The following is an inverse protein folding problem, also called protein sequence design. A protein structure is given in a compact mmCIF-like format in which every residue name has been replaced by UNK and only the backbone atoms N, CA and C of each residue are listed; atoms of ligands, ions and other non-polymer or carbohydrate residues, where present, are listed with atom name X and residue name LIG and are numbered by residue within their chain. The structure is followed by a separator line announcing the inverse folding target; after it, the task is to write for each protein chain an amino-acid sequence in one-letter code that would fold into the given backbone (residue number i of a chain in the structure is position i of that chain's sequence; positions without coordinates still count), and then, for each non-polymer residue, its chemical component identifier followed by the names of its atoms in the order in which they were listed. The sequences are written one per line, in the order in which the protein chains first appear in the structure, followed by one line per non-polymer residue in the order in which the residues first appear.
data_IF_847932330673
#
_entry.id   IF_847932330673
#
_cell.length_a   1.000
_cell.length_b   1.000
_cell.length_c   1.000
_cell.angle_alpha   90.00
_cell.angle_beta   90.00
_cell.angle_gamma   90.00
#
_symmetry.space_group_name_H-M   'P 1'
#
loop_
_entity.id
_entity.type
_entity.pdbx_description
1 polymer ?
#
# COMPACT_ATOMS: atom_id res chain seq x y z
N UNK A 1 -1.21 -17.26 -4.02
CA UNK A 1 -0.12 -16.42 -4.99
C UNK A 1 0.47 -15.04 -4.42
N UNK A 2 1.15 -14.64 -4.96
CA UNK A 2 1.87 -12.78 -4.94
C UNK A 2 1.35 -12.05 -6.04
N UNK A 3 0.45 -11.36 -6.05
CA UNK A 3 0.41 -10.66 -7.01
C UNK A 3 1.96 -9.28 -7.17
N UNK A 4 2.52 -9.29 -8.22
CA UNK A 4 3.54 -8.44 -8.53
C UNK A 4 3.42 -6.86 -8.80
N UNK A 5 4.13 -6.22 -8.94
CA UNK A 5 4.12 -4.88 -9.14
C UNK A 5 4.52 -5.07 -10.70
N UNK A 6 4.11 -4.19 -11.52
CA UNK A 6 4.32 -4.38 -12.98
C UNK A 6 6.07 -3.84 -13.32
N UNK A 7 6.60 -4.63 -14.44
CA UNK A 7 8.13 -3.81 -14.19
C UNK A 7 8.04 -3.00 -14.84
N UNK A 8 7.60 -1.96 -15.03
CA UNK A 8 7.31 -0.46 -16.08
C UNK A 8 7.27 0.52 -14.66
N UNK A 9 6.72 0.02 -13.59
CA UNK A 9 6.12 0.91 -12.99
C UNK A 9 7.86 1.35 -12.12
N UNK A 10 7.68 2.25 -11.13
CA UNK A 10 8.63 3.10 -11.00
C UNK A 10 8.01 3.55 -9.08
N UNK A 11 9.03 3.66 -8.35
CA UNK A 11 9.18 3.89 -7.14
C UNK A 11 8.51 5.28 -7.17
N UNK A 12 7.61 5.86 -6.19
CA UNK A 12 7.20 6.52 -5.84
C UNK A 12 8.04 7.88 -4.86
N UNK A 13 7.12 7.37 -3.74
CA UNK A 13 7.55 7.39 -2.31
C UNK A 13 7.70 6.69 -1.44
N UNK A 14 8.39 6.64 -0.40
CA UNK A 14 8.37 5.53 0.85
C UNK A 14 7.70 6.30 2.27
N UNK A 15 6.98 5.88 2.95
CA UNK A 15 6.93 5.94 4.25
C UNK A 15 7.78 6.00 5.18
N UNK A 16 7.70 6.50 6.82
CA UNK A 16 8.84 5.87 7.60
C UNK A 16 8.19 4.55 7.70
N UNK A 17 9.00 4.35 8.70
CA UNK A 17 8.62 2.46 9.24
C UNK A 17 7.79 3.04 10.59
N UNK A 18 6.50 2.40 10.77
CA UNK A 18 5.57 2.44 11.60
C UNK A 18 5.48 1.50 12.65
N UNK A 19 5.46 1.44 14.25
CA UNK A 19 5.30 1.15 15.22
C UNK A 19 3.69 1.15 15.52
N UNK A 20 3.21 0.40 16.73
CA UNK A 20 1.76 0.57 16.78
C UNK A 20 1.63 1.74 17.97
N UNK A 21 2.38 2.02 17.67
CA UNK A 21 2.18 3.72 18.67
C UNK A 21 2.34 4.60 17.44
N UNK A 22 2.89 4.46 16.22
CA UNK A 22 3.21 5.70 15.21
C UNK A 22 2.28 5.25 13.94
N UNK A 23 1.92 4.47 13.71
CA UNK A 23 0.47 3.99 12.76
C UNK A 23 -0.33 5.17 12.60
N UNK A 24 -0.49 5.47 11.20
CA UNK A 24 -2.02 6.17 11.25
C UNK A 24 -3.42 5.54 11.20
N UNK A 25 -4.23 6.48 11.81
CA UNK A 25 -5.36 5.05 12.46
C UNK A 25 -5.90 4.93 10.98
N UNK A 26 -5.99 5.89 9.51
CA UNK A 26 -6.22 5.34 8.69
C UNK A 26 -6.02 3.91 7.92
N UNK A 27 -4.55 3.59 8.42
CA UNK A 27 -4.14 2.17 8.22
C UNK A 27 -5.31 0.97 8.76
N UNK A 28 -5.47 1.11 10.05
CA UNK A 28 -6.43 0.41 10.77
C UNK A 28 -7.41 0.40 10.32
N UNK A 29 -8.22 1.14 8.97
CA UNK A 29 -9.89 1.23 9.10
C UNK A 29 -9.76 0.86 7.36
N UNK A 30 -10.77 0.75 7.27
CA UNK A 30 -11.11 0.34 5.24
C UNK A 30 -10.25 1.87 4.68
N UNK A 31 -9.34 1.21 3.89
CA UNK A 31 -9.25 2.41 2.81
C UNK A 31 -8.53 1.88 1.36
N UNK A 32 -7.90 2.57 0.65
CA UNK A 32 -7.71 1.76 -0.66
C UNK A 32 -6.58 2.75 -1.08
N UNK A 33 -5.75 2.05 -2.21
CA UNK A 33 -4.69 2.67 -3.08
C UNK A 33 -5.24 3.02 -3.90
N UNK A 34 -4.36 4.43 -4.51
CA UNK A 34 -5.20 5.44 -5.73
C UNK A 34 -5.27 4.67 -7.04
N UNK A 35 -5.83 4.68 -7.83
CA UNK A 35 -5.61 4.29 -8.95
C UNK A 35 -4.34 4.73 -9.72
N UNK A 36 -3.47 3.73 -10.55
CA UNK A 36 -2.61 3.47 -10.72
C UNK A 36 -1.76 3.29 -9.74
N UNK A 37 -1.57 3.07 -8.60
CA UNK A 37 -0.74 3.11 -7.50
C UNK A 37 -0.32 1.50 -7.17
N UNK A 38 0.35 1.09 -6.68
CA UNK A 38 0.55 -0.33 -6.06
C UNK A 38 1.21 0.15 -4.96
N UNK A 39 0.73 -0.37 -3.67
CA UNK A 39 1.07 -0.82 -2.25
C UNK A 39 2.41 -1.77 -2.13
N UNK A 40 3.61 -1.55 -1.66
CA UNK A 40 4.48 -3.00 -0.87
C UNK A 40 4.47 -2.54 0.39
N UNK A 41 4.18 -3.19 1.66
CA UNK A 41 3.75 -3.22 2.67
C UNK A 41 5.01 -4.48 3.14
N UNK A 42 6.44 -3.90 3.84
CA UNK A 42 7.45 -4.11 3.79
C UNK A 42 7.37 -4.52 5.62
N UNK A 43 7.93 -5.71 5.81
CA UNK A 43 7.81 -5.92 7.97
C UNK A 43 9.23 -6.04 7.77
N UNK A 44 9.78 -5.61 9.17
CA UNK A 44 10.90 -5.24 9.79
C UNK A 44 11.23 -6.30 10.24
N UNK A 45 9.56 -6.25 11.63
CA UNK A 45 9.81 -7.11 12.66
C UNK A 45 8.24 -6.76 12.96
N UNK A 46 8.44 -8.03 13.86
CA UNK A 46 6.82 -8.93 14.20
C UNK A 46 6.23 -9.31 12.82
N UNK A 47 4.85 -9.20 13.10
CA UNK A 47 3.73 -9.29 11.71
C UNK A 47 2.60 -8.96 11.65
N UNK A 48 2.26 -8.45 10.04
CA UNK A 48 0.83 -7.20 9.97
C UNK A 48 0.08 -8.66 9.38
N UNK A 49 -1.43 -8.56 9.58
CA UNK A 49 -2.26 -9.09 8.71
C UNK A 49 -2.60 -7.81 7.29
N UNK A 50 -2.78 -8.33 6.56
CA UNK A 50 -3.27 -7.63 5.76
C UNK A 50 -4.59 -8.28 5.51
N UNK A 51 -5.76 -7.24 4.97
CA UNK A 51 -7.22 -7.54 5.31
C UNK A 51 -7.87 -7.04 3.70
N UNK A 52 -8.12 -8.04 2.85
CA UNK A 52 -8.95 -7.17 1.70
C UNK A 52 -9.81 -7.44 1.98
N UNK A 53 -11.11 -6.39 1.10
CA UNK A 53 -12.44 -6.22 0.68
C UNK A 53 -12.54 -6.45 -0.20
N UNK A 54 -13.95 -6.86 -1.11
CA UNK A 54 -14.45 -6.71 -2.49
C UNK A 54 -14.94 -4.93 -2.48
N UNK A 55 -15.53 -4.51 -1.46
CA UNK A 55 -15.79 -2.71 -1.37
C UNK A 55 -15.72 -2.07 0.49
N UNK A 56 -16.00 -0.96 0.30
CA UNK A 56 -15.37 0.10 1.29
C UNK A 56 -16.34 -0.58 2.31
N UNK A 57 -17.32 -1.05 2.21
CA UNK A 57 -18.26 -1.36 3.13
C UNK A 57 -18.37 -2.61 3.45
N UNK A 58 -17.97 -3.82 3.14
CA UNK A 58 -17.75 -5.10 3.39
C UNK A 58 -17.53 -4.98 4.60
N UNK A 59 -17.82 -5.60 5.30
CA UNK A 59 -17.36 -6.40 6.63
C UNK A 59 -17.09 -7.56 6.76
N UNK A 60 -17.43 -8.47 5.84
CA UNK A 60 -16.45 -9.99 5.48
C UNK A 60 -15.30 -9.43 4.79
N UNK A 61 -14.00 -10.25 5.22
CA UNK A 61 -12.76 -10.03 4.48
C UNK A 61 -12.67 -10.58 3.34
N UNK A 62 -12.58 -10.65 2.15
CA UNK A 62 -12.52 -11.29 0.88
C UNK A 62 -10.86 -12.15 0.83
N UNK A 63 -9.73 -11.39 1.71
CA UNK A 63 -8.79 -12.53 1.50
C UNK A 63 -8.13 -11.53 2.88
N UNK A 64 -7.28 -12.45 3.59
CA UNK A 64 -6.24 -12.33 4.91
C UNK A 64 -4.99 -13.12 4.54
N UNK A 65 -4.03 -12.27 4.75
CA UNK A 65 -2.37 -12.28 4.67
C UNK A 65 -1.62 -12.21 5.45
N UNK A 66 -0.94 -12.93 6.23
CA UNK A 66 0.18 -12.77 7.21
C UNK A 66 1.20 -12.23 6.68
N UNK A 67 1.88 -11.41 6.86
CA UNK A 67 3.62 -11.13 6.23
C UNK A 67 4.04 -10.12 7.65
N UNK A 68 5.15 -11.64 7.57
CA UNK A 68 6.09 -11.86 8.88
C UNK A 68 7.20 -10.66 8.49
N UNK A 69 8.28 -10.77 9.38
CA UNK A 69 9.28 -10.00 9.39
C UNK A 69 10.05 -10.76 8.25
N UNK A 70 10.47 -9.72 7.26
CA UNK A 70 11.48 -9.83 6.24
C UNK A 70 10.48 -10.42 4.95
N UNK A 71 9.99 -10.31 5.49
CA UNK A 71 8.28 -10.60 3.88
C UNK A 71 7.81 -9.37 3.88
N UNK A 72 7.46 -9.18 2.34
CA UNK A 72 6.68 -8.31 2.18
C UNK A 72 5.09 -8.94 1.17
N UNK A 73 4.44 -7.75 1.02
CA UNK A 73 3.07 -7.87 0.36
C UNK A 73 2.84 -6.65 -0.53
N UNK A 74 1.76 -7.10 -1.69
CA UNK A 74 1.41 -6.50 -2.51
C UNK A 74 0.36 -5.78 -2.59
N UNK A 75 -0.14 -4.42 -2.62
CA UNK A 75 -1.32 -4.11 -2.08
C UNK A 75 -2.06 -3.49 -4.17
N UNK A 76 -3.13 -4.36 -4.32
CA UNK A 76 -2.99 -3.75 -6.02
C UNK A 76 -3.81 -2.21 -6.07
N UNK A 77 -3.80 -1.01 -7.01
CA UNK A 77 -4.77 -0.20 -7.11
C UNK A 77 -6.12 -0.36 -6.59
N UNK A 78 -6.99 0.61 -6.24
CA UNK A 78 -8.08 0.36 -5.63
C UNK A 78 -8.84 -0.58 -5.17
N UNK A 79 -7.67 -1.26 -4.39
CA UNK A 79 -8.88 -2.30 -3.53
C UNK A 79 -8.35 -2.11 -2.16
N UNK A 80 -9.53 -2.13 -1.66
CA UNK A 80 -9.59 -1.75 -0.59
C UNK A 80 -9.24 -3.04 0.89
N UNK A 81 -8.54 -2.59 1.88
CA UNK A 81 -8.22 -3.00 2.68
C UNK A 81 -7.51 -2.43 3.86
N UNK A 82 -7.28 -3.44 5.05
CA UNK A 82 -7.02 -2.65 6.45
C UNK A 82 -5.78 -3.16 7.22
N UNK A 83 -5.09 -3.02 7.90
CA UNK A 83 -4.12 -3.81 8.35
C UNK A 83 -4.21 -4.04 9.82
N UNK A 84 -3.95 -4.82 10.69
CA UNK A 84 -3.71 -5.76 11.63
C UNK A 84 -2.27 -5.65 12.22
N UNK A 85 -1.90 -4.81 13.28
CA UNK A 85 -0.39 -5.09 13.74
C UNK A 85 -0.63 -6.50 15.04
N UNK A 86 0.02 -7.33 14.45
CA UNK A 86 -0.48 -8.63 15.28
C UNK A 86 0.58 -9.13 16.68
N UNK A 87 1.73 -8.28 16.51
CA UNK A 87 2.71 -8.22 17.98
C UNK A 87 2.98 -6.94 18.00
N UNK A 88 3.20 -6.69 19.61
CA UNK A 88 3.42 -5.11 20.22
C UNK A 88 5.10 -4.85 19.27
N UNK A 89 5.51 -5.44 18.84
CA UNK A 89 7.23 -5.39 18.31
C UNK A 89 7.00 -4.57 16.86
N UNK A 90 5.46 -5.06 16.12
CA UNK A 90 5.68 -4.74 14.79
C UNK A 90 6.51 -3.19 14.47
N UNK A 91 7.32 -3.88 13.34
CA UNK A 91 7.85 -2.25 12.56
C UNK A 91 7.85 -2.69 10.60
N UNK A 92 7.27 -1.63 10.52
CA UNK A 92 6.52 -2.09 9.04
C UNK A 92 6.66 -0.32 8.38
N UNK A 93 6.67 -0.70 6.85
CA UNK A 93 6.67 0.64 6.13
C UNK A 93 5.86 0.28 4.48
N UNK A 94 5.41 1.30 4.22
CA UNK A 94 4.76 1.35 2.67
C UNK A 94 5.59 1.96 1.73
N UNK A 95 5.67 0.97 0.50
CA UNK A 95 6.50 2.36 -0.34
C UNK A 95 5.47 2.28 -1.94
N UNK A 96 5.58 2.69 -2.40
CA UNK A 96 4.16 3.05 -3.38
C UNK A 96 5.62 3.32 -4.46
N UNK A 97 4.43 2.66 -5.69
CA UNK A 97 4.94 2.79 -7.22
C UNK A 97 3.86 2.94 -8.39
N UNK A 98 4.37 3.48 -9.11
CA UNK A 98 3.23 4.14 -10.70
C UNK A 98 3.72 4.27 -11.73
N UNK A 99 2.83 3.45 -12.76
CA UNK A 99 3.32 3.51 -14.12
C UNK A 99 3.57 5.25 -14.12
N UNK A 100 5.07 5.58 -14.94
CA UNK A 100 5.20 7.34 -15.02
C UNK A 100 4.36 7.56 -16.61
N UNK A 101 3.69 6.55 -17.63
CA UNK A 101 3.53 6.78 -18.31
C UNK A 101 1.99 7.45 -17.73
N UNK A 102 1.09 6.71 -17.16
CA UNK A 102 -0.53 7.18 -16.71
C UNK A 102 -0.12 8.46 -16.02
N UNK A 103 1.00 8.47 -15.73
CA UNK A 103 1.36 9.94 -14.29
C UNK A 103 0.86 11.01 -15.40
N UNK A 104 1.15 10.66 -17.41
CA UNK A 104 0.94 11.72 -17.98
C UNK A 104 -0.51 11.96 -18.70
N UNK A 105 -1.12 11.50 -17.96
CA UNK A 105 -2.49 11.47 -18.78
C UNK A 105 -2.93 12.48 -18.19
N UNK A 106 -2.70 13.74 -17.82
CA UNK A 106 -3.12 14.51 -17.45
C UNK A 106 -4.02 14.71 -15.92
N UNK A 107 -4.57 13.03 -15.61
CA UNK A 107 -5.22 13.49 -14.19
C UNK A 107 -4.44 14.19 -13.67
N UNK A 108 -3.51 14.05 -13.06
CA UNK A 108 -2.93 14.52 -12.14
C UNK A 108 -2.05 15.41 -12.49
N UNK A 109 -2.24 15.36 -13.31
CA UNK A 109 -1.14 16.52 -13.44
C UNK A 109 -1.29 17.46 -14.09
N UNK A 110 -1.67 17.63 -14.31
CA UNK A 110 -2.58 18.61 -14.33
C UNK A 110 -1.74 19.24 -13.35
N UNK A 111 -2.02 18.91 -12.96
CA UNK A 111 -1.16 18.97 -12.76
C UNK A 111 -0.34 19.08 -12.66
N UNK A 112 0.49 19.17 -13.28
CA UNK A 112 0.93 19.08 -14.17
C UNK A 112 1.99 19.10 -14.19
N UNK A 113 2.10 19.44 -13.94
CA UNK A 113 2.74 19.55 -13.84
C UNK A 113 3.90 19.46 -14.28
N UNK A 114 4.00 19.89 -13.77
CA UNK A 114 4.97 19.90 -14.01
C UNK A 114 5.73 19.29 -14.08
N UNK A 115 5.67 19.39 -13.91
CA UNK A 115 7.00 19.39 -14.29
C UNK A 115 7.75 18.83 -14.45
N UNK A 116 7.38 18.51 -13.79
CA UNK A 116 8.37 18.48 -13.98
C UNK A 116 9.07 18.04 -13.55
N UNK A 117 9.21 18.13 -13.38
CA UNK A 117 9.68 17.45 -13.80
C UNK A 117 10.26 17.17 -13.32
N UNK A 118 10.66 16.81 -13.55
CA UNK A 118 11.31 16.28 -13.23
C UNK A 118 12.06 16.06 -13.25
#
# INVERSE_FOLDING_TARGET
MTQLIPLHFRHTRSTPFWTKETVPQALLTHHNTKKGVYGRLSVMQGAVKYIGFVSEHDATPEREVVIEAGQFGISPPEYWHRVELLTDDTYFNLDFFADPDAALDGKGIGQVVNTHRR
#
